data_IF_428238434550
#
_entry.id   IF_428238434550
#
_cell.length_a   1.000
_cell.length_b   1.000
_cell.length_c   1.000
_cell.angle_alpha   90.00
_cell.angle_beta   90.00
_cell.angle_gamma   90.00
#
_symmetry.space_group_name_H-M   'P 1'
#
loop_
_entity.id
_entity.type
_entity.pdbx_description
1 polymer ?
#
# COMPACT_ATOMS: atom_id res chain seq x y z
N UNK A 1 5.04 -10.55 12.36
CA UNK A 1 6.81 -11.04 11.44
C UNK A 1 6.91 -9.67 11.78
N UNK A 2 5.74 -8.67 10.66
CA UNK A 2 6.50 -7.76 10.11
C UNK A 2 6.59 -6.46 11.25
N UNK A 3 5.39 -6.83 11.87
CA UNK A 3 5.25 -5.60 13.12
C UNK A 3 6.48 -5.18 14.14
N UNK A 4 7.09 -6.42 14.34
CA UNK A 4 8.06 -6.33 14.80
C UNK A 4 9.41 -5.65 14.20
N UNK A 5 9.62 -5.53 13.27
CA UNK A 5 10.38 -4.96 12.43
C UNK A 5 10.37 -3.18 12.12
N UNK A 6 9.07 -2.77 12.34
CA UNK A 6 8.71 -1.47 12.17
C UNK A 6 9.43 -0.65 13.28
N UNK A 7 9.10 -1.01 14.32
CA UNK A 7 10.17 -0.52 15.17
C UNK A 7 11.92 -0.32 14.88
N UNK A 8 11.81 -1.52 14.38
CA UNK A 8 13.29 -1.90 14.33
C UNK A 8 13.71 -0.12 12.73
N UNK A 9 13.01 -0.88 11.82
CA UNK A 9 12.89 0.71 10.64
C UNK A 9 13.55 2.48 11.28
N UNK A 10 11.96 2.05 12.00
CA UNK A 10 12.21 3.70 13.08
C UNK A 10 13.81 3.96 13.84
N UNK A 11 14.29 2.98 14.22
CA UNK A 11 15.38 2.77 14.64
C UNK A 11 16.12 2.96 13.83
N UNK A 12 16.92 2.38 12.26
CA UNK A 12 17.47 2.26 11.05
C UNK A 12 17.29 3.79 10.71
N UNK A 13 16.67 4.74 10.60
CA UNK A 13 16.27 5.85 10.05
C UNK A 13 17.04 7.10 11.12
N UNK A 14 18.37 6.70 12.24
CA UNK A 14 18.28 7.45 12.95
C UNK A 14 19.80 7.45 13.16
N UNK A 15 20.54 6.40 11.97
CA UNK A 15 22.06 6.09 12.42
C UNK A 15 22.78 4.74 11.84
N UNK A 16 22.24 4.59 10.39
CA UNK A 16 23.42 4.28 9.65
C UNK A 16 24.48 4.43 8.64
N UNK A 17 25.54 4.74 9.54
CA UNK A 17 27.15 5.02 8.93
C UNK A 17 27.03 4.04 8.06
N UNK A 18 27.52 4.37 6.67
CA UNK A 18 27.85 3.75 5.56
C UNK A 18 29.10 2.64 5.89
N UNK A 19 29.20 1.32 5.49
CA UNK A 19 30.24 0.35 5.51
C UNK A 19 29.74 -0.24 4.21
N UNK A 20 30.68 -0.07 2.99
CA UNK A 20 31.00 0.09 1.53
C UNK A 20 31.75 -1.32 1.63
N UNK A 21 31.41 -2.45 1.61
CA UNK A 21 32.09 -4.01 1.12
C UNK A 21 30.66 -4.55 -0.02
N UNK A 22 31.19 -4.18 -1.30
CA UNK A 22 30.42 -5.12 -2.16
C UNK A 22 31.37 -4.38 -3.53
N UNK A 23 32.75 -5.80 -4.29
CA UNK A 23 33.49 -5.16 -5.70
C UNK A 23 32.15 -6.19 -6.31
N UNK A 24 31.48 -5.21 -7.22
CA UNK A 24 31.12 -5.04 -8.66
C UNK A 24 31.63 -4.28 -9.27
N UNK A 25 32.78 -5.04 -10.44
CA UNK A 25 33.23 -4.24 -11.46
C UNK A 25 32.09 -3.35 -11.79
N UNK A 26 32.07 -2.33 -11.93
CA UNK A 26 31.19 -0.92 -12.80
C UNK A 26 31.85 -0.62 -13.75
N UNK A 27 31.11 -1.23 -14.79
CA UNK A 27 31.58 -0.83 -16.59
C UNK A 27 31.38 1.10 -16.48
N UNK A 28 32.96 1.45 -16.37
CA UNK A 28 32.52 2.82 -16.45
C UNK A 28 32.85 3.15 -18.12
N UNK A 29 30.80 4.13 -18.01
CA UNK A 29 30.57 4.42 -19.10
C UNK A 29 30.77 5.75 -18.96
N UNK A 30 31.09 6.57 -17.68
CA UNK A 30 31.36 7.96 -17.16
C UNK A 30 31.75 8.70 -17.81
N UNK A 31 31.46 9.56 -19.02
CA UNK A 31 32.16 10.91 -19.79
C UNK A 31 32.28 11.75 -18.34
N UNK A 32 33.27 12.80 -18.58
CA UNK A 32 33.88 13.52 -17.24
C UNK A 32 32.63 14.66 -16.92
N UNK A 33 31.88 14.93 -17.90
CA UNK A 33 30.90 15.70 -17.79
C UNK A 33 29.63 15.62 -17.63
N UNK A 34 29.23 14.10 -17.42
CA UNK A 34 27.94 13.38 -16.48
C UNK A 34 27.89 13.55 -15.19
N UNK A 35 26.10 14.17 -14.93
CA UNK A 35 26.31 14.30 -13.58
C UNK A 35 25.46 13.29 -13.24
N UNK A 36 25.13 12.93 -12.02
CA UNK A 36 24.13 12.21 -11.29
C UNK A 36 22.62 12.84 -11.00
N UNK A 37 21.70 12.44 -11.82
CA UNK A 37 20.72 13.00 -11.57
C UNK A 37 19.60 12.60 -10.60
N UNK A 38 19.79 10.69 -10.43
CA UNK A 38 19.38 10.22 -9.58
C UNK A 38 19.55 8.76 -9.26
N UNK A 39 19.39 8.45 -8.35
CA UNK A 39 20.10 7.02 -7.63
C UNK A 39 18.86 6.59 -6.70
N UNK A 40 18.74 5.06 -7.12
CA UNK A 40 17.75 4.13 -6.04
C UNK A 40 18.15 4.37 -4.79
N UNK A 41 17.75 4.40 -3.91
CA UNK A 41 18.15 3.41 -2.63
C UNK A 41 17.86 2.46 -2.42
N UNK A 42 19.37 1.67 -1.69
CA UNK A 42 19.12 0.33 -1.60
C UNK A 42 18.28 -0.30 -1.04
N UNK A 43 18.18 -1.86 -1.01
CA UNK A 43 17.00 -2.56 0.17
C UNK A 43 17.23 -2.54 1.18
N UNK A 44 16.22 -2.61 1.86
CA UNK A 44 17.30 -2.83 3.08
C UNK A 44 17.24 -4.12 3.14
N UNK A 45 18.14 -4.70 4.81
CA UNK A 45 18.68 -6.02 4.92
C UNK A 45 17.43 -6.67 4.98
N UNK A 46 17.20 -8.51 4.79
CA UNK A 46 16.23 -9.16 4.54
C UNK A 46 15.23 -8.80 4.00
N UNK A 47 15.45 -8.23 2.69
CA UNK A 47 14.24 -7.82 1.82
C UNK A 47 14.10 -8.81 0.86
N UNK A 48 15.05 -10.20 0.76
CA UNK A 48 14.48 -11.00 0.34
C UNK A 48 13.64 -12.01 0.86
N UNK A 49 13.38 -11.91 2.57
CA UNK A 49 12.61 -12.78 3.43
C UNK A 49 11.01 -11.73 3.20
N UNK A 50 10.81 -11.05 2.73
CA UNK A 50 10.01 -9.97 2.64
C UNK A 50 9.48 -9.67 0.89
N UNK A 51 9.47 -10.26 -0.34
CA UNK A 51 9.15 -10.04 -1.33
C UNK A 51 10.14 -8.78 -1.98
N UNK A 52 11.25 -9.02 -1.56
CA UNK A 52 12.15 -8.01 -2.24
C UNK A 52 11.86 -6.48 -2.28
N UNK A 53 10.89 -6.25 -1.12
CA UNK A 53 9.88 -4.69 -0.84
C UNK A 53 10.96 -3.87 -0.33
N UNK A 54 11.35 -2.47 -1.26
CA UNK A 54 11.51 -1.53 -0.46
C UNK A 54 11.26 -1.14 0.65
N UNK A 55 11.73 -0.18 1.37
CA UNK A 55 11.71 0.57 2.64
C UNK A 55 10.35 1.14 2.60
N UNK A 56 10.64 1.92 1.17
CA UNK A 56 8.72 2.79 0.86
C UNK A 56 8.08 1.79 0.42
N UNK A 57 8.07 0.81 0.09
CA UNK A 57 6.68 -0.20 0.11
C UNK A 57 6.15 -0.92 1.17
N UNK A 58 7.59 -1.09 2.21
CA UNK A 58 7.14 -1.61 3.41
C UNK A 58 6.01 -0.60 4.35
N UNK A 59 6.33 0.39 4.27
CA UNK A 59 5.63 1.65 4.75
C UNK A 59 4.17 2.05 4.12
N UNK A 60 4.15 1.20 2.90
CA UNK A 60 2.40 1.58 2.40
C UNK A 60 1.28 1.56 2.85
N UNK A 61 1.55 -0.06 3.74
CA UNK A 61 0.34 -0.92 4.47
C UNK A 61 0.26 -0.74 5.87
N UNK A 62 1.64 -0.05 6.28
CA UNK A 62 1.70 0.09 8.38
C UNK A 62 0.40 1.21 8.69
N UNK A 63 -0.39 0.51 9.06
CA UNK A 63 -1.29 1.33 9.76
C UNK A 63 -0.57 2.37 11.06
N UNK A 64 -1.58 3.40 10.95
CA UNK A 64 -0.50 4.46 12.50
C UNK A 64 -1.27 3.97 13.71
N UNK A 65 -0.34 4.00 14.51
CA UNK A 65 -0.25 3.62 15.87
C UNK A 65 -1.03 4.05 16.86
N UNK A 66 -1.27 5.56 16.49
CA UNK A 66 -2.36 6.34 17.44
C UNK A 66 -3.92 6.31 16.55
N UNK A 67 -4.91 5.74 17.32
CA UNK A 67 -6.20 5.40 17.58
C UNK A 67 -6.96 6.67 17.13
N UNK A 68 -6.32 7.91 16.85
CA UNK A 68 -6.94 9.10 16.37
C UNK A 68 -6.72 9.58 14.91
N UNK A 69 -5.45 8.97 14.74
CA UNK A 69 -4.59 9.10 12.90
C UNK A 69 -5.60 7.45 12.52
N UNK A 70 -5.88 6.68 13.15
CA UNK A 70 -6.75 5.25 12.32
C UNK A 70 -7.87 5.87 11.92
N UNK A 71 -9.00 6.81 13.12
CA UNK A 71 -9.99 7.13 12.89
C UNK A 71 -10.23 7.85 11.44
N UNK A 72 -9.16 8.77 11.25
CA UNK A 72 -9.20 9.29 9.89
C UNK A 72 -8.96 8.94 9.09
N UNK A 73 -9.06 7.52 8.88
CA UNK A 73 -8.90 6.72 7.44
C UNK A 73 -10.29 6.51 7.69
N UNK A 74 -10.95 6.42 6.15
CA UNK A 74 -12.30 5.95 5.69
C UNK A 74 -11.96 3.97 5.86
N UNK A 75 -12.94 3.39 6.52
CA UNK A 75 -13.33 1.87 6.53
C UNK A 75 -12.62 0.70 5.28
N UNK A 76 -12.66 2.31 3.65
CA UNK A 76 -12.64 1.29 2.44
C UNK A 76 -10.69 1.80 2.60
N UNK A 77 -10.10 2.22 3.11
CA UNK A 77 -8.48 2.17 3.23
C UNK A 77 -7.74 1.23 3.21
N UNK A 78 -6.61 0.29 2.19
CA UNK A 78 -7.00 -0.76 1.73
C UNK A 78 -5.60 -1.25 2.87
N UNK A 79 -5.25 -0.27 3.94
CA UNK A 79 -4.69 -1.15 5.16
C UNK A 79 -5.73 -2.04 6.02
N UNK A 80 -6.98 -1.38 5.87
CA UNK A 80 -7.78 -2.75 6.52
C UNK A 80 -8.39 -3.74 6.01
N UNK A 81 -7.76 -3.87 4.72
CA UNK A 81 -8.34 -5.33 4.12
C UNK A 81 -7.67 -6.34 4.84
N UNK A 82 -8.63 -7.02 5.58
CA UNK A 82 -8.33 -8.33 6.41
C UNK A 82 -7.45 -9.32 5.61
N UNK A 83 -7.13 -9.90 4.67
CA UNK A 83 -6.72 -10.99 3.86
C UNK A 83 -5.55 -10.36 3.52
N UNK A 84 -5.31 -9.23 3.24
CA UNK A 84 -3.55 -8.60 2.97
C UNK A 84 -2.90 -8.51 4.47
N UNK A 85 -3.88 -8.25 5.74
CA UNK A 85 -3.15 -8.15 6.95
C UNK A 85 -3.02 -9.32 7.23
N UNK A 86 -3.49 -10.95 7.02
CA UNK A 86 -3.40 -12.15 7.53
C UNK A 86 -2.15 -12.35 6.99
N UNK A 87 -1.78 -12.20 5.20
CA UNK A 87 -0.95 -12.14 4.76
C UNK A 87 0.55 -12.11 5.42
N UNK A 88 0.36 -11.06 5.61
CA UNK A 88 1.53 -9.94 6.49
C UNK A 88 1.63 -10.20 7.68
N UNK A 89 0.47 -11.18 8.59
CA UNK A 89 0.99 -11.82 10.00
C UNK A 89 1.60 -13.58 9.55
N UNK A 90 1.29 -13.62 8.18
CA UNK A 90 1.94 -15.08 7.96
C UNK A 90 1.27 -16.00 8.04
N UNK A 91 -0.27 -16.11 8.09
CA UNK A 91 -1.28 -16.39 8.37
C UNK A 91 -1.52 -16.87 6.63
N UNK A 92 -1.60 -17.43 5.90
CA UNK A 92 -1.70 -18.23 4.77
C UNK A 92 -2.78 -18.73 4.58
N UNK A 93 -3.76 -19.70 5.54
CA UNK A 93 -4.71 -19.85 5.33
C UNK A 93 -5.98 -18.89 5.52
N UNK A 94 -5.86 -18.61 6.76
CA UNK A 94 -6.64 -17.58 6.88
C UNK A 94 -6.38 -16.19 6.02
N UNK A 95 -5.43 -15.82 5.59
CA UNK A 95 -5.61 -15.09 3.76
C UNK A 95 -6.21 -15.45 2.86
N UNK A 96 -6.37 -16.76 2.72
CA UNK A 96 -6.81 -17.32 1.43
C UNK A 96 -8.35 -17.39 1.66
N UNK A 97 -8.84 -17.62 3.06
CA UNK A 97 -9.94 -17.51 3.36
C UNK A 97 -11.15 -16.35 2.89
N UNK A 98 -10.08 -14.87 3.96
CA UNK A 98 -10.51 -13.98 3.45
C UNK A 98 -10.87 -13.30 2.51
N UNK A 99 -10.07 -13.87 1.65
CA UNK A 99 -10.13 -13.65 0.07
C UNK A 99 -11.15 -13.73 -0.78
N UNK A 100 -11.16 -14.90 -0.32
CA UNK A 100 -12.56 -15.79 -1.01
C UNK A 100 -14.29 -15.02 -0.60
N UNK A 101 -13.91 -14.83 0.44
CA UNK A 101 -15.21 -13.79 1.56
C UNK A 101 -15.45 -13.10 0.57
N UNK A 102 -13.77 -11.90 0.57
CA UNK A 102 -13.99 -10.50 0.07
C UNK A 102 -14.54 -10.53 -1.60
N UNK A 103 -13.79 -11.29 -1.99
CA UNK A 103 -14.28 -11.38 -3.71
C UNK A 103 -15.61 -12.43 -4.22
N UNK A 104 -16.38 -12.87 -3.13
CA UNK A 104 -17.91 -13.37 -2.81
C UNK A 104 -18.72 -12.02 -3.01
N UNK A 105 -18.24 -11.31 -1.67
CA UNK A 105 -18.98 -10.62 -1.17
C UNK A 105 -19.24 -9.39 -2.30
N UNK A 106 -18.04 -9.02 -2.70
CA UNK A 106 -17.99 -7.79 -4.16
C UNK A 106 -18.47 -8.65 -5.15
N UNK A 107 -18.56 -9.69 -5.70
CA UNK A 107 -19.38 -10.47 -6.46
C UNK A 107 -20.74 -10.26 -6.36
N UNK A 108 -21.13 -10.60 -5.19
CA UNK A 108 -22.69 -10.33 -4.86
C UNK A 108 -23.04 -9.33 -4.85
N UNK A 109 -22.54 -7.52 -4.19
CA UNK A 109 -22.71 -6.51 -4.23
C UNK A 109 -22.96 -6.36 -5.64
N UNK A 110 -22.24 -6.68 -6.91
CA UNK A 110 -22.02 -6.53 -8.30
C UNK A 110 -23.58 -6.77 -9.22
N UNK A 111 -23.66 -8.27 -8.88
CA UNK A 111 -25.30 -8.71 -8.70
C UNK A 111 -26.45 -8.00 -8.59
N UNK A 112 -26.25 -7.70 -7.52
CA UNK A 112 -27.53 -7.04 -6.55
C UNK A 112 -27.55 -5.54 -7.34
N UNK A 113 -26.83 -4.59 -7.62
CA UNK A 113 -26.43 -3.98 -8.55
C UNK A 113 -27.30 -3.91 -9.84
N UNK A 114 -26.59 -4.28 -10.94
CA UNK A 114 -27.50 -5.20 -11.60
C UNK A 114 -28.72 -5.25 -12.10
N UNK A 115 -28.94 -6.34 -10.80
CA UNK A 115 -30.42 -6.27 -10.98
C UNK A 115 -31.09 -4.95 -10.19
N UNK A 116 -30.86 -4.26 -9.84
CA UNK A 116 -31.28 -3.17 -9.37
C UNK A 116 -31.28 -1.70 -10.37
N UNK A 117 -30.52 -2.47 -11.32
CA UNK A 117 -30.54 -1.67 -13.13
C UNK A 117 -29.36 -0.33 -12.60
N UNK A 118 -29.03 0.11 -11.24
CA UNK A 118 -27.83 1.06 -10.88
C UNK A 118 -26.48 0.55 -11.26
N UNK A 119 -25.64 1.63 -11.33
CA UNK A 119 -23.89 1.60 -12.09
C UNK A 119 -23.84 1.84 -10.60
N UNK A 120 -22.54 1.32 -10.11
CA UNK A 120 -21.26 1.94 -9.25
C UNK A 120 -21.10 3.21 -10.02
N UNK A 121 -20.89 4.00 -8.58
CA UNK A 121 -20.52 5.29 -8.72
C UNK A 121 -19.39 5.86 -7.79
N UNK A 122 -18.24 6.07 -8.34
CA UNK A 122 -17.34 6.11 -7.51
C UNK A 122 -17.10 7.27 -6.60
N UNK A 123 -16.69 7.85 -5.24
CA UNK A 123 -17.26 8.34 -4.22
C UNK A 123 -15.92 9.57 -4.90
N UNK A 124 -14.47 9.88 -4.64
CA UNK A 124 -13.48 10.28 -4.76
C UNK A 124 -13.06 10.72 -6.00
N UNK A 125 -13.42 10.22 -7.06
CA UNK A 125 -13.00 10.55 -8.83
C UNK A 125 -14.28 10.60 -9.40
N UNK A 126 -14.18 11.57 -10.75
CA UNK A 126 -15.15 11.72 -11.46
C UNK A 126 -14.76 11.09 -12.74
N UNK A 127 -15.44 10.59 -13.65
CA UNK A 127 -14.79 9.96 -14.78
C UNK A 127 -15.51 11.23 -15.70
N UNK A 128 -14.15 11.28 -17.02
CA UNK A 128 -14.78 12.35 -17.98
C UNK A 128 -14.86 11.60 -19.42
N UNK A 129 -15.62 12.21 -20.09
CA UNK A 129 -15.95 11.38 -21.62
C UNK A 129 -14.59 10.72 -22.36
N UNK A 130 -13.74 11.78 -22.10
CA UNK A 130 -11.99 10.59 -22.58
C UNK A 130 -11.91 9.62 -21.90
N UNK A 131 -12.34 9.18 -20.60
CA UNK A 131 -11.97 8.18 -20.15
C UNK A 131 -11.15 8.50 -18.67
N UNK A 132 -10.78 9.67 -18.47
CA UNK A 132 -10.01 10.58 -17.63
C UNK A 132 -10.57 10.38 -16.60
N UNK A 133 -9.77 10.70 -14.96
CA UNK A 133 -10.41 11.04 -14.10
C UNK A 133 -10.11 11.76 -13.35
N UNK A 134 -10.56 12.77 -12.81
CA UNK A 134 -10.19 13.85 -11.96
C UNK A 134 -10.90 13.28 -10.41
N UNK A 135 -9.87 14.05 -9.36
CA UNK A 135 -10.36 14.16 -8.13
C UNK A 135 -10.90 14.82 -7.80
N UNK A 136 -12.06 14.26 -6.80
CA UNK A 136 -13.34 15.44 -6.64
C UNK A 136 -13.25 16.75 -5.85
N UNK A 137 -11.82 16.45 -4.70
CA UNK A 137 -11.67 17.07 -4.02
C UNK A 137 -12.20 16.87 -2.37
N UNK A 138 -13.20 15.60 -2.75
CA UNK A 138 -13.65 15.86 -1.08
C UNK A 138 -13.28 14.86 -0.01
N UNK A 139 -12.29 13.75 -0.65
CA UNK A 139 -11.60 12.68 0.26
C UNK A 139 -10.47 13.93 1.63
N UNK A 140 -10.44 14.40 1.43
CA UNK A 140 -9.59 15.37 2.56
C UNK A 140 -10.12 16.08 3.54
N UNK A 141 -11.77 16.12 3.09
CA UNK A 141 -12.85 16.74 4.15
C UNK A 141 -13.20 15.59 4.90
N UNK A 142 -12.81 14.43 4.85
CA UNK A 142 -13.13 13.58 6.41
C UNK A 142 -14.70 13.06 6.37
N UNK A 143 -15.89 13.58 5.64
CA UNK A 143 -16.52 13.04 5.47
C UNK A 143 -16.88 11.28 5.25
N UNK A 144 -16.79 10.75 6.14
CA UNK A 144 -16.64 8.91 5.67
C UNK A 144 -18.46 8.51 5.98
N UNK A 145 -19.29 9.64 6.37
CA UNK A 145 -20.77 8.92 6.75
C UNK A 145 -21.18 8.05 5.30
N UNK A 146 -20.90 8.25 4.05
CA UNK A 146 -21.70 7.68 2.89
C UNK A 146 -20.33 6.33 2.20
N UNK A 147 -19.53 6.47 3.03
CA UNK A 147 -18.37 5.13 2.50
C UNK A 147 -19.24 3.90 2.73
N UNK A 148 -18.97 2.86 1.49
CA UNK A 148 -19.15 1.56 1.87
C UNK A 148 -18.64 0.57 2.69
N UNK A 149 -19.32 0.02 3.62
CA UNK A 149 -18.70 -1.19 4.15
C UNK A 149 -18.79 -2.30 3.10
N UNK A 150 -16.87 -2.80 2.92
CA UNK A 150 -16.63 -3.41 1.63
C UNK A 150 -15.36 -4.57 2.16
N UNK A 151 -15.27 -4.66 3.11
CA UNK A 151 -14.56 -5.68 4.11
C UNK A 151 -15.52 -6.38 5.23
#
# INVERSE_FOLDING_TARGET
MYAKFNTFTRSLTVGATHNKDSSAEEDDLSHPSSRLIWESQPKPPHSAEYYHLTLFAMSLNELPDDEGDRRRLPRTDCRFRPDIRKLEEGNLERAGEEKTRLEELQRDRSKTLKKEGKAWTPLWFREHPDGSWTFSGKYWKRDFSSVPEIF
#
